data_IF_531152616965
#
_entry.id   IF_531152616965
#
_cell.length_a   1.000
_cell.length_b   1.000
_cell.length_c   1.000
_cell.angle_alpha   90.00
_cell.angle_beta   90.00
_cell.angle_gamma   90.00
#
_symmetry.space_group_name_H-M   'P 1'
#
loop_
_entity.id
_entity.type
_entity.pdbx_description
1 polymer ?
#
# COMPACT_ATOMS: atom_id res chain seq x y z
N UNK A 1 -10.96 34.90 0.77
CA UNK A 1 -10.86 33.06 0.82
C UNK A 1 -10.27 32.21 -0.10
N UNK A 2 -9.46 32.55 -0.61
CA UNK A 2 -8.29 31.54 -0.73
C UNK A 2 -7.03 31.35 -0.43
N UNK A 3 -6.65 32.53 0.46
CA UNK A 3 -5.83 32.84 1.02
C UNK A 3 -5.72 31.68 2.53
N UNK A 4 -6.97 31.74 2.71
CA UNK A 4 -7.43 30.91 4.19
C UNK A 4 -7.27 29.65 3.73
N UNK A 5 -7.71 28.88 2.53
CA UNK A 5 -7.42 27.83 1.70
C UNK A 5 -6.03 27.42 1.77
N UNK A 6 -5.37 27.99 1.05
CA UNK A 6 -3.88 28.07 1.01
C UNK A 6 -3.20 27.98 2.27
N UNK A 7 -3.81 28.62 3.32
CA UNK A 7 -3.17 28.52 4.94
C UNK A 7 -3.19 27.12 5.33
N UNK A 8 -4.62 26.96 5.35
CA UNK A 8 -4.95 25.20 6.28
C UNK A 8 -4.20 24.66 5.29
N UNK A 9 -4.09 24.30 3.66
CA UNK A 9 -3.24 23.60 3.43
C UNK A 9 -1.65 23.73 3.66
N UNK A 10 -1.08 25.02 3.41
CA UNK A 10 0.02 24.82 4.30
C UNK A 10 0.46 24.51 5.65
N UNK A 11 -0.62 24.52 6.40
CA UNK A 11 -0.54 23.89 8.09
C UNK A 11 -1.06 22.49 7.86
N UNK A 12 -1.39 22.08 6.98
CA UNK A 12 -2.19 20.47 7.18
C UNK A 12 -0.66 19.42 6.21
N UNK A 13 -0.17 20.37 5.11
CA UNK A 13 1.13 19.48 4.58
C UNK A 13 2.26 19.88 5.39
N UNK A 14 2.52 20.68 6.00
CA UNK A 14 3.30 21.03 7.29
C UNK A 14 3.48 19.81 8.57
N UNK A 15 2.43 19.80 9.02
CA UNK A 15 1.71 18.79 10.14
C UNK A 15 2.02 17.40 9.56
N UNK A 16 1.77 17.10 8.50
CA UNK A 16 1.96 15.79 8.24
C UNK A 16 3.57 15.48 7.65
N UNK A 17 4.43 16.22 6.62
CA UNK A 17 5.79 15.54 7.04
C UNK A 17 6.47 16.21 8.21
N UNK A 18 5.61 17.00 9.26
CA UNK A 18 6.44 16.84 10.57
C UNK A 18 6.60 15.73 11.09
N UNK A 19 5.22 15.27 11.27
CA UNK A 19 4.74 13.65 11.86
C UNK A 19 4.90 12.81 10.96
N UNK A 20 4.99 12.39 9.91
CA UNK A 20 5.89 11.74 8.91
C UNK A 20 7.39 11.65 9.53
N UNK A 21 8.10 12.42 9.39
CA UNK A 21 9.81 12.58 9.70
C UNK A 21 10.18 12.41 10.94
N UNK A 22 8.78 12.57 12.13
CA UNK A 22 9.13 12.22 13.61
C UNK A 22 8.29 11.04 13.89
N UNK A 23 7.93 9.83 13.18
CA UNK A 23 7.66 8.89 13.30
C UNK A 23 8.36 7.65 12.33
N UNK A 24 8.57 7.94 11.30
CA UNK A 24 9.78 6.69 10.26
C UNK A 24 10.34 7.68 9.71
N UNK A 25 10.81 9.15 10.14
CA UNK A 25 12.28 9.33 9.44
C UNK A 25 13.61 8.82 9.24
N UNK A 26 13.57 8.48 10.82
CA UNK A 26 14.68 7.75 10.88
C UNK A 26 14.41 5.99 10.00
N UNK A 27 13.65 5.52 10.26
CA UNK A 27 13.73 4.05 9.43
C UNK A 27 13.76 3.90 8.32
N UNK A 28 13.19 5.30 7.51
CA UNK A 28 13.55 5.48 6.11
C UNK A 28 14.34 5.97 5.33
N UNK A 29 15.76 6.66 6.22
CA UNK A 29 16.93 6.78 6.20
C UNK A 29 17.87 5.36 6.34
N UNK A 30 17.64 4.92 7.18
CA UNK A 30 18.28 3.24 7.47
C UNK A 30 17.59 2.06 6.57
N UNK A 31 16.72 1.98 5.91
CA UNK A 31 16.24 1.38 4.96
C UNK A 31 16.93 1.15 3.42
N UNK A 32 17.51 0.50 3.36
CA UNK A 32 17.82 0.20 1.93
C UNK A 32 16.64 -0.09 0.67
N UNK A 33 15.29 -1.42 1.35
CA UNK A 33 14.76 -1.66 0.19
C UNK A 33 13.84 -0.60 0.10
N UNK A 34 13.25 -0.61 -1.21
CA UNK A 34 12.40 0.05 -1.80
C UNK A 34 10.81 -0.31 -1.64
N UNK A 35 10.69 -1.51 -1.05
CA UNK A 35 9.36 -1.92 -1.05
C UNK A 35 9.01 -1.86 0.27
N UNK A 36 10.14 -1.98 1.33
CA UNK A 36 10.08 -1.93 2.81
C UNK A 36 9.34 -0.60 3.50
N UNK A 37 10.16 0.82 2.88
CA UNK A 37 10.04 1.67 2.38
C UNK A 37 8.28 2.18 2.08
N UNK A 38 8.14 1.63 0.76
CA UNK A 38 6.57 1.76 0.22
C UNK A 38 5.73 1.41 1.78
N UNK A 39 5.80 0.03 2.63
CA UNK A 39 5.34 -0.42 3.68
C UNK A 39 5.09 0.64 4.55
N UNK A 40 6.49 0.96 5.33
CA UNK A 40 6.32 1.73 6.12
C UNK A 40 5.72 3.01 6.08
N UNK A 41 5.76 3.47 4.53
CA UNK A 41 4.81 4.82 4.22
C UNK A 41 3.24 4.59 4.50
N UNK A 42 2.85 3.44 4.08
CA UNK A 42 1.34 2.96 4.54
C UNK A 42 1.25 2.52 5.19
N UNK A 43 1.77 1.92 6.21
CA UNK A 43 1.19 1.91 7.90
C UNK A 43 0.97 3.39 8.39
N UNK A 44 2.56 4.18 8.69
CA UNK A 44 2.18 5.61 8.40
C UNK A 44 0.97 6.04 7.96
N UNK A 45 0.62 6.37 6.66
CA UNK A 45 -0.88 6.91 5.98
C UNK A 45 -1.98 6.29 6.83
N UNK A 46 -1.63 5.05 7.02
CA UNK A 46 -2.79 4.43 7.29
C UNK A 46 -3.07 4.96 9.12
N UNK A 47 -1.67 5.41 9.80
CA UNK A 47 -2.33 5.51 11.10
C UNK A 47 -2.61 6.63 11.44
N UNK A 48 -1.81 8.02 10.75
CA UNK A 48 -2.28 9.43 10.32
C UNK A 48 -3.85 9.48 10.09
N UNK A 49 -3.81 8.97 9.00
CA UNK A 49 -5.27 9.50 8.18
C UNK A 49 -6.89 8.59 9.50
N UNK A 50 -6.27 7.77 9.83
CA UNK A 50 -7.26 6.90 10.88
C UNK A 50 -7.04 7.90 12.57
N UNK A 51 -6.26 8.12 12.28
CA UNK A 51 -5.91 9.29 13.57
C UNK A 51 -7.38 11.19 13.48
N UNK A 52 -6.82 11.32 11.98
CA UNK A 52 -7.51 12.32 11.30
C UNK A 52 -8.93 12.26 11.20
N UNK A 53 -9.32 10.85 10.80
CA UNK A 53 -10.79 10.03 10.62
C UNK A 53 -11.30 10.16 12.71
N UNK A 54 -10.88 9.76 13.07
CA UNK A 54 -11.42 9.52 14.74
C UNK A 54 -11.72 10.92 15.05
N UNK A 55 -10.55 11.90 14.93
CA UNK A 55 -11.20 13.82 15.40
C UNK A 55 -13.13 13.89 15.03
N UNK A 56 -13.25 14.16 14.05
CA UNK A 56 -14.81 14.12 13.84
C UNK A 56 -15.91 12.88 14.93
N UNK A 57 -15.50 11.50 14.56
CA UNK A 57 -16.15 10.94 15.17
C UNK A 57 -16.10 11.14 16.59
N UNK A 58 -15.01 11.28 17.41
CA UNK A 58 -15.44 11.97 18.57
C UNK A 58 -16.26 13.10 18.71
N UNK A 59 -16.06 13.89 18.20
CA UNK A 59 -16.69 14.69 18.60
C UNK A 59 -18.24 14.57 18.23
N UNK A 60 -18.95 13.94 17.32
CA UNK A 60 -20.12 13.18 17.37
C UNK A 60 -20.68 12.45 18.26
N UNK A 61 -19.44 11.33 18.86
CA UNK A 61 -19.65 10.49 20.14
C UNK A 61 -20.40 11.39 21.25
N UNK A 62 -19.61 12.71 21.35
CA UNK A 62 -19.57 13.71 22.59
C UNK A 62 -20.62 14.24 22.24
N UNK A 63 -21.36 14.59 21.08
CA UNK A 63 -22.60 15.03 21.06
C UNK A 63 -23.57 14.25 21.16
N UNK A 64 -23.64 13.34 20.88
CA UNK A 64 -25.36 11.81 20.98
C UNK A 64 -24.50 11.71 22.75
N UNK A 65 -23.61 11.58 23.21
CA UNK A 65 -23.87 11.17 24.67
C UNK A 65 -23.54 9.51 24.14
N UNK A 66 -22.95 8.74 23.24
CA UNK A 66 -22.83 7.71 23.03
C UNK A 66 -21.79 7.28 23.61
N UNK A 67 -22.19 6.51 25.23
CA UNK A 67 -20.85 5.57 26.05
C UNK A 67 -20.10 4.73 25.38
N UNK A 68 -20.56 4.13 25.15
CA UNK A 68 -20.41 2.62 24.30
C UNK A 68 -18.68 3.24 22.92
N UNK A 69 -19.35 4.10 22.02
CA UNK A 69 -19.15 4.62 21.35
C UNK A 69 -17.59 4.89 21.62
N UNK A 70 -18.07 6.05 22.82
CA UNK A 70 -16.56 6.75 23.49
C UNK A 70 -15.69 6.09 24.27
N UNK A 71 -16.19 4.91 24.68
CA UNK A 71 -14.91 3.99 25.40
C UNK A 71 -14.51 3.51 23.97
N UNK A 72 -15.13 2.91 22.98
CA UNK A 72 -14.01 2.57 22.29
C UNK A 72 -13.12 3.46 20.90
N UNK A 73 -13.61 4.55 21.34
CA UNK A 73 -13.04 5.64 20.55
C UNK A 73 -11.87 6.31 21.45
N UNK A 74 -12.02 6.24 22.71
CA UNK A 74 -10.78 5.93 24.00
C UNK A 74 -9.36 5.28 23.30
N UNK A 75 -10.04 4.12 23.29
CA UNK A 75 -8.98 2.81 23.28
C UNK A 75 -8.44 3.28 21.43
N UNK A 76 -9.06 3.46 20.72
CA UNK A 76 -8.10 3.68 20.00
C UNK A 76 -7.61 5.22 19.78
N UNK A 77 -7.89 5.95 20.78
CA UNK A 77 -6.94 7.33 20.47
C UNK A 77 -5.57 6.78 21.35
N UNK A 78 -5.45 5.94 22.07
CA UNK A 78 -4.52 5.35 22.87
C UNK A 78 -3.74 4.54 22.17
N UNK A 79 -4.48 3.43 21.42
CA UNK A 79 -3.40 2.07 20.33
C UNK A 79 -2.69 3.14 19.09
N UNK A 80 -3.64 3.73 18.46
CA UNK A 80 -2.87 4.78 17.47
C UNK A 80 -1.69 5.31 17.90
N UNK A 81 -1.55 5.91 18.34
CA UNK A 81 -0.29 6.77 18.72
C UNK A 81 0.45 5.48 19.12
N UNK A 82 0.43 4.85 20.12
CA UNK A 82 1.17 3.51 20.56
C UNK A 82 1.88 2.72 19.71
N UNK A 83 1.24 2.93 18.65
CA UNK A 83 1.65 2.22 17.31
C UNK A 83 2.53 3.09 16.47
N UNK A 84 2.03 4.38 16.78
CA UNK A 84 3.45 5.54 15.74
C UNK A 84 4.54 5.51 16.69
N UNK A 85 4.39 5.16 18.09
CA UNK A 85 5.75 4.84 19.00
C UNK A 85 6.57 3.80 18.88
N UNK A 86 5.70 2.98 18.72
CA UNK A 86 6.34 1.82 18.06
C UNK A 86 6.90 1.77 16.78
N UNK A 87 6.63 2.41 15.91
CA UNK A 87 7.53 2.63 14.76
C UNK A 87 8.59 2.80 14.68
N UNK A 88 8.34 4.58 15.52
CA UNK A 88 9.40 5.55 15.74
C UNK A 88 10.61 4.93 16.88
N UNK A 89 10.28 3.68 17.44
CA UNK A 89 11.61 2.85 18.40
C UNK A 89 12.18 1.77 17.43
N UNK A 90 11.43 1.71 15.94
CA UNK A 90 11.89 0.46 15.20
C UNK A 90 11.17 -0.90 15.31
N UNK A 91 9.94 -1.02 16.10
CA UNK A 91 9.48 -2.38 15.99
C UNK A 91 9.57 -2.50 14.45
N UNK A 92 9.31 -3.89 14.63
CA UNK A 92 9.08 -4.54 12.95
C UNK A 92 7.84 -4.01 12.34
N UNK A 93 7.62 -3.88 10.91
CA UNK A 93 6.32 -3.18 10.19
C UNK A 93 5.63 -4.20 10.20
N UNK A 94 5.86 -5.49 10.48
CA UNK A 94 4.72 -6.53 10.32
C UNK A 94 3.61 -6.60 11.55
N UNK A 95 4.84 -6.75 12.55
CA UNK A 95 4.19 -6.71 13.97
C UNK A 95 3.00 -5.60 14.54
N UNK A 96 3.45 -4.56 13.91
CA UNK A 96 2.82 -3.05 13.98
C UNK A 96 1.15 -3.03 13.34
N UNK A 97 1.46 -3.59 12.15
CA UNK A 97 0.71 -3.88 11.01
C UNK A 97 -0.39 -4.96 11.48
N UNK A 98 -0.21 -5.56 11.97
CA UNK A 98 -0.97 -7.39 12.97
C UNK A 98 -2.14 -6.42 13.82
N UNK A 99 -0.63 -5.79 14.66
CA UNK A 99 -1.39 -5.00 16.26
C UNK A 99 -2.87 -3.94 15.81
N UNK A 100 -2.62 -2.92 14.39
CA UNK A 100 -3.39 -2.18 13.75
C UNK A 100 -4.30 -3.02 13.67
N UNK A 101 -4.36 -3.97 12.29
CA UNK A 101 -5.09 -4.68 12.16
C UNK A 101 -6.68 -5.23 13.04
N UNK A 102 -5.63 -5.80 13.66
CA UNK A 102 -6.38 -6.55 14.45
C UNK A 102 -7.17 -5.63 15.56
N UNK A 103 -6.76 -4.51 16.07
CA UNK A 103 -7.66 -3.50 17.21
C UNK A 103 -8.94 -3.13 16.02
N UNK A 104 -8.37 -2.46 14.79
CA UNK A 104 -9.45 -1.77 13.74
C UNK A 104 -10.39 -3.31 13.59
N UNK A 105 -10.17 -4.23 13.74
CA UNK A 105 -11.01 -4.94 13.44
C UNK A 105 -12.12 -5.64 14.65
N UNK A 106 -11.45 -5.45 15.89
CA UNK A 106 -12.14 -6.36 16.97
C UNK A 106 -13.09 -4.79 17.34
N UNK A 107 -12.18 -4.01 17.98
CA UNK A 107 -12.98 -3.10 18.43
C UNK A 107 -14.00 -2.37 17.76
N UNK A 108 -14.81 -2.54 16.40
CA UNK A 108 -16.18 -2.91 15.84
C UNK A 108 -16.55 -3.41 16.23
N UNK A 109 -16.34 -4.91 15.86
CA UNK A 109 -17.38 -5.88 16.61
C UNK A 109 -17.70 -5.77 17.72
N UNK A 110 -16.87 -5.18 18.73
CA UNK A 110 -17.60 -4.92 19.98
C UNK A 110 -18.38 -3.27 20.21
N UNK A 111 -18.52 -2.90 18.97
CA UNK A 111 -19.50 -1.56 19.05
C UNK A 111 -20.40 -2.02 18.58
N UNK A 112 -19.83 -2.99 17.33
CA UNK A 112 -21.02 -3.58 16.86
C UNK A 112 -22.28 -3.91 17.22
N UNK A 113 -21.73 -4.90 18.11
CA UNK A 113 -22.90 -6.07 19.18
C UNK A 113 -23.53 -5.10 20.52
N UNK A 114 -22.48 -4.40 20.90
CA UNK A 114 -23.36 -3.39 21.92
C UNK A 114 -24.34 -2.93 21.86
N UNK A 115 -24.33 -1.61 20.29
CA UNK A 115 -25.18 -0.78 19.59
C UNK A 115 -26.33 -1.89 18.68
N UNK A 116 -26.07 -3.33 18.75
CA UNK A 116 -26.99 -3.74 17.88
C UNK A 116 -27.22 -3.48 16.00
N UNK A 117 -25.89 -3.14 15.73
CA UNK A 117 -25.94 -2.94 14.04
C UNK A 117 -25.23 -3.61 13.35
N UNK A 118 -24.97 -4.69 14.15
CA UNK A 118 -24.33 -5.86 13.39
C UNK A 118 -24.76 -5.92 11.43
N UNK A 119 -23.95 -5.48 10.80
CA UNK A 119 -23.70 -5.40 9.44
C UNK A 119 -24.23 -4.09 8.70
N UNK A 120 -24.08 -3.00 9.35
CA UNK A 120 -24.04 -1.56 8.78
C UNK A 120 -22.81 -1.54 7.96
N UNK A 121 -23.32 -0.19 7.03
CA UNK A 121 -22.31 -0.24 6.14
C UNK A 121 -21.25 0.77 7.20
N UNK A 122 -21.53 1.26 7.87
CA UNK A 122 -20.56 1.90 8.91
C UNK A 122 -19.07 1.05 9.42
N UNK A 123 -19.70 0.46 9.91
CA UNK A 123 -18.70 -1.24 10.44
C UNK A 123 -18.47 -2.12 9.37
N UNK A 124 -18.89 -2.68 8.10
CA UNK A 124 -18.49 -3.36 7.08
C UNK A 124 -17.40 -2.56 6.38
N UNK A 125 -17.17 -1.28 6.20
CA UNK A 125 -16.26 -0.76 5.44
C UNK A 125 -14.94 -1.01 6.29
N UNK A 126 -14.68 -0.36 7.68
CA UNK A 126 -13.96 -0.76 8.60
C UNK A 126 -13.54 -1.76 8.91
N UNK A 127 -14.35 -2.73 8.57
CA UNK A 127 -13.40 -4.48 8.61
C UNK A 127 -13.38 -4.65 6.87
N UNK A 128 -13.60 -4.58 6.10
CA UNK A 128 -12.94 -4.60 4.78
C UNK A 128 -11.60 -3.80 4.88
N UNK A 129 -11.45 -2.61 5.11
CA UNK A 129 -10.29 -2.12 5.55
C UNK A 129 -9.24 -2.41 6.20
N UNK A 130 -9.59 -2.93 7.06
CA UNK A 130 -8.80 -3.84 8.37
C UNK A 130 -8.10 -4.87 7.59
N UNK A 131 -8.78 -5.61 6.53
CA UNK A 131 -8.46 -6.68 6.59
C UNK A 131 -7.17 -6.29 4.77
N UNK A 132 -7.89 -5.60 4.24
CA UNK A 132 -7.29 -5.04 2.62
C UNK A 132 -5.94 -4.47 3.46
N UNK A 133 -5.44 -3.47 4.61
CA UNK A 133 -4.34 -3.44 5.29
C UNK A 133 -3.65 -4.42 5.40
N UNK A 134 -3.85 -5.30 6.33
CA UNK A 134 -3.56 -6.91 6.68
C UNK A 134 -2.84 -7.10 5.42
N UNK A 135 -3.59 -7.90 4.22
CA UNK A 135 -3.12 -8.33 2.87
C UNK A 135 -1.97 -7.60 2.26
N UNK A 136 -1.76 -6.32 2.09
CA UNK A 136 -0.83 -5.72 2.17
C UNK A 136 0.12 -5.46 2.74
N UNK A 137 0.12 -5.38 3.79
CA UNK A 137 1.38 -5.25 4.83
C UNK A 137 1.99 -6.19 5.76
N UNK A 138 0.91 -7.69 5.79
CA UNK A 138 1.22 -9.06 6.50
C UNK A 138 1.36 -9.84 5.68
N UNK A 139 0.67 -10.77 5.14
CA UNK A 139 0.78 -11.67 4.58
C UNK A 139 -1.00 -12.34 4.43
N UNK A 140 -1.35 -12.83 2.94
CA UNK A 140 -2.38 -13.78 3.15
C UNK A 140 -2.75 -14.63 3.68
N UNK A 141 -2.48 -15.61 4.77
CA UNK A 141 -2.44 -16.15 5.49
C UNK A 141 -3.26 -15.24 6.81
N UNK A 142 -2.43 -14.45 7.35
CA UNK A 142 -3.35 -13.82 8.56
C UNK A 142 -4.18 -12.68 8.14
N UNK A 143 -4.62 -12.78 7.00
CA UNK A 143 -5.54 -11.95 6.24
C UNK A 143 -6.47 -12.71 6.65
N UNK A 144 -6.62 -14.26 6.11
CA UNK A 144 -7.72 -15.27 5.82
C UNK A 144 -7.73 -16.06 7.25
N UNK A 145 -7.12 -15.70 8.16
CA UNK A 145 -7.26 -15.36 9.61
C UNK A 145 -8.30 -14.77 10.49
N UNK A 146 -7.50 -13.54 9.89
CA UNK A 146 -8.64 -12.22 10.56
C UNK A 146 -9.79 -12.27 9.64
N UNK A 147 -9.86 -12.69 8.53
CA UNK A 147 -11.30 -13.06 7.62
C UNK A 147 -12.44 -14.14 8.06
N UNK A 148 -11.83 -15.22 8.32
CA UNK A 148 -12.09 -16.47 9.26
C UNK A 148 -13.02 -15.86 10.44
N UNK A 149 -12.06 -15.03 11.24
CA UNK A 149 -12.38 -14.37 12.34
C UNK A 149 -13.92 -13.67 12.61
N UNK A 150 -14.02 -12.86 11.59
CA UNK A 150 -14.61 -12.02 11.22
C UNK A 150 -16.53 -12.92 10.27
N UNK A 151 -15.88 -13.90 9.80
CA UNK A 151 -17.19 -14.95 9.21
C UNK A 151 -17.67 -15.42 10.61
N UNK A 152 -16.70 -16.05 11.19
CA UNK A 152 -17.52 -16.48 12.92
C UNK A 152 -18.36 -15.23 13.58
N UNK A 153 -17.60 -14.43 14.05
CA UNK A 153 -18.51 -13.49 14.67
C UNK A 153 -19.66 -13.17 14.08
N UNK A 154 -19.76 -13.18 12.65
CA UNK A 154 -20.62 -12.78 11.92
C UNK A 154 -21.93 -13.90 12.43
N UNK A 155 -21.70 -14.78 12.00
CA UNK A 155 -22.18 -16.63 11.78
C UNK A 155 -22.81 -16.61 13.57
N UNK A 156 -21.97 -15.70 14.51
CA UNK A 156 -22.53 -15.96 16.19
C UNK A 156 -23.93 -14.98 16.24
N UNK A 157 -23.18 -13.83 15.52
CA UNK A 157 -24.44 -12.44 15.58
C UNK A 157 -25.59 -13.10 14.84
N UNK A 158 -25.74 -13.78 13.97
CA UNK A 158 -27.11 -14.64 13.48
C UNK A 158 -27.48 -15.26 14.03
N UNK A 159 -27.03 -16.26 15.01
CA UNK A 159 -27.37 -16.87 15.11
C UNK A 159 -28.01 -16.71 16.30
N UNK A 160 -27.92 -15.82 17.26
CA UNK A 160 -27.91 -14.74 18.66
C UNK A 160 -29.21 -14.63 17.88
N UNK A 161 -29.45 -13.83 16.81
CA UNK A 161 -30.81 -12.83 16.45
C UNK A 161 -31.66 -14.42 16.13
N UNK A 162 -31.66 -14.63 15.48
CA UNK A 162 -32.58 -16.02 15.04
C UNK A 162 -32.95 -16.64 16.05
N UNK A 163 -32.56 -17.03 17.49
CA UNK A 163 -33.08 -17.35 18.93
C UNK A 163 -33.08 -16.53 19.12
N UNK A 164 -33.61 -15.23 19.35
CA UNK A 164 -34.07 -13.95 19.86
C UNK A 164 -33.70 -13.83 21.20
N UNK A 165 -32.29 -14.14 21.62
CA UNK A 165 -31.74 -13.93 23.23
C UNK A 165 -31.40 -12.46 23.28
N UNK A 166 -32.05 -12.44 24.34
CA UNK A 166 -31.94 -10.62 24.59
C UNK A 166 -30.88 -10.45 25.22
N UNK A 167 -30.37 -9.57 24.48
CA UNK A 167 -29.01 -9.00 25.08
C UNK A 167 -29.24 -7.44 25.19
N UNK A 168 -28.54 -6.96 26.52
CA UNK A 168 -29.07 -5.44 27.05
C UNK A 168 -28.35 -4.67 25.24
N UNK A 169 -29.44 -3.42 24.94
CA UNK A 169 -28.76 -2.82 23.94
C UNK A 169 -28.81 -1.42 24.49
N UNK A 170 -27.37 -0.66 24.50
CA UNK A 170 -26.90 0.34 25.16
C UNK A 170 -28.16 1.56 24.89
N UNK A 171 -28.31 1.78 25.91
CA UNK A 171 -29.60 3.42 26.25
C UNK A 171 -28.91 4.35 25.42
N UNK A 172 -29.68 4.99 24.43
CA UNK A 172 -29.75 6.19 23.78
C UNK A 172 -29.38 6.29 22.64
N UNK A 173 -29.09 4.86 22.04
CA UNK A 173 -28.72 4.99 20.24
C UNK A 173 -30.03 4.37 19.79
N UNK A 174 -30.47 5.96 19.07
CA UNK A 174 -31.62 5.65 18.18
C UNK A 174 -31.14 5.60 16.57
N UNK A 175 -31.01 4.77 15.83
CA UNK A 175 -30.51 4.53 14.26
C UNK A 175 -30.97 5.69 13.28
N UNK A 176 -31.82 6.47 13.64
CA UNK A 176 -32.31 7.47 12.53
C UNK A 176 -31.43 9.27 12.76
N UNK A 177 -30.85 9.06 13.77
CA UNK A 177 -29.99 10.52 14.53
C UNK A 177 -28.42 10.46 13.64
N UNK A 178 -28.45 8.91 13.16
CA UNK A 178 -27.17 8.95 12.53
C UNK A 178 -27.02 9.17 11.07
N UNK A 179 -28.31 9.27 10.44
CA UNK A 179 -28.82 8.99 9.30
C UNK A 179 -28.12 10.33 8.62
N UNK A 180 -27.98 11.41 8.41
CA UNK A 180 -26.93 12.71 7.69
C UNK A 180 -25.84 12.52 8.14
N UNK A 181 -24.99 11.95 9.33
CA UNK A 181 -23.87 11.46 9.93
C UNK A 181 -22.91 10.27 8.44
N UNK A 182 -24.09 9.25 8.46
CA UNK A 182 -23.02 8.11 7.42
C UNK A 182 -22.79 8.60 6.28
N UNK A 183 -23.28 9.59 5.41
CA UNK A 183 -22.91 10.28 4.22
C UNK A 183 -21.44 10.37 4.17
N UNK A 184 -21.22 11.51 5.15
CA UNK A 184 -20.47 12.05 5.52
C UNK A 184 -19.58 11.19 6.03
N UNK A 185 -19.53 10.58 6.81
CA UNK A 185 -18.52 9.02 7.17
C UNK A 185 -18.12 8.49 5.88
N UNK A 186 -19.39 7.79 5.20
CA UNK A 186 -18.56 7.47 3.35
C UNK A 186 -17.82 8.08 3.10
N UNK A 187 -17.88 9.30 3.02
CA UNK A 187 -17.22 10.37 2.21
C UNK A 187 -15.66 10.28 2.37
N UNK A 188 -15.59 10.35 4.09
CA UNK A 188 -14.75 10.00 4.71
C UNK A 188 -13.61 8.80 4.79
N UNK A 189 -14.33 7.81 4.91
CA UNK A 189 -14.03 6.88 4.49
C UNK A 189 -13.28 6.35 2.97
N UNK A 190 -13.84 6.95 1.66
CA UNK A 190 -13.44 6.77 0.63
C UNK A 190 -12.33 7.87 0.28
N UNK A 191 -12.33 8.73 0.78
CA UNK A 191 -11.04 9.55 0.82
C UNK A 191 -9.81 8.79 1.24
N UNK A 192 -10.15 8.40 2.55
CA UNK A 192 -9.11 7.76 3.35
C UNK A 192 -9.00 7.01 2.15
N UNK A 193 -9.70 5.95 2.06
CA UNK A 193 -9.18 4.37 0.69
C UNK A 193 -8.56 5.04 -0.06
N UNK A 194 -8.61 6.27 -1.34
CA UNK A 194 -8.66 6.37 -1.76
C UNK A 194 -6.82 7.37 -1.71
N UNK A 195 -6.19 7.84 -0.50
CA UNK A 195 -6.01 8.11 0.10
C UNK A 195 -4.20 7.23 0.01
N UNK A 196 -4.83 6.19 1.21
CA UNK A 196 -3.90 5.05 1.51
C UNK A 196 -3.64 4.52 1.04
N UNK A 197 -4.74 3.81 -0.10
CA UNK A 197 -4.43 2.95 -0.80
C UNK A 197 -4.00 2.86 -2.58
N UNK A 198 -4.66 4.27 -3.25
CA UNK A 198 -4.01 5.04 -4.07
C UNK A 198 -2.76 5.23 -3.83
N UNK A 199 -2.24 5.89 -3.28
CA UNK A 199 -0.87 6.43 -3.65
C UNK A 199 0.26 5.32 -3.13
N UNK A 200 0.05 4.02 -2.28
CA UNK A 200 0.71 3.11 -2.37
C UNK A 200 0.81 2.48 -3.34
N UNK A 201 -0.55 2.11 -4.20
CA UNK A 201 -0.53 1.48 -5.68
C UNK A 201 0.21 2.63 -6.30
N UNK A 202 -0.10 3.33 -6.60
CA UNK A 202 0.50 4.42 -7.47
C UNK A 202 2.77 4.35 -7.27
N UNK A 203 2.95 4.74 -5.73
CA UNK A 203 4.10 4.27 -5.59
C UNK A 203 4.82 2.83 -6.00
N UNK A 204 4.21 1.61 -5.75
CA UNK A 204 4.28 0.38 -6.30
C UNK A 204 4.51 0.39 -7.70
N UNK A 205 3.64 1.09 -8.43
CA UNK A 205 3.11 1.32 -9.91
C UNK A 205 4.96 1.88 -10.24
N UNK A 206 5.36 2.72 -9.90
CA UNK A 206 6.29 3.84 -10.52
C UNK A 206 7.59 2.61 -9.87
N UNK A 207 7.58 2.02 -8.72
CA UNK A 207 8.76 1.45 -8.79
C UNK A 207 9.13 0.04 -9.39
N UNK A 208 7.72 -0.86 -10.21
CA UNK A 208 7.88 -1.64 -11.26
C UNK A 208 8.06 -1.09 -12.17
N UNK A 209 8.00 0.07 -12.84
CA UNK A 209 8.40 0.83 -13.92
C UNK A 209 10.08 1.25 -13.73
N UNK A 210 10.09 1.88 -13.05
CA UNK A 210 11.81 2.08 -12.98
C UNK A 210 12.66 0.61 -12.98
N UNK A 211 11.95 -0.17 -12.37
CA UNK A 211 12.96 -1.65 -12.49
C UNK A 211 13.43 -2.08 -13.77
N UNK A 212 11.79 -1.78 -14.38
CA UNK A 212 11.78 -2.44 -15.76
C UNK A 212 12.59 -1.59 -16.58
N UNK A 213 12.76 -0.03 -16.29
CA UNK A 213 13.69 0.80 -17.21
C UNK A 213 15.33 0.45 -16.65
N UNK A 214 15.55 0.04 -15.34
CA UNK A 214 16.81 -0.41 -14.93
C UNK A 214 17.23 -1.79 -16.27
N UNK A 215 16.58 -2.92 -15.72
CA UNK A 215 16.66 -4.22 -16.15
C UNK A 215 16.88 -3.73 -17.97
N UNK A 216 16.17 -2.38 -18.99
CA UNK A 216 16.20 -2.41 -20.21
C UNK A 216 17.56 -2.05 -20.29
N UNK A 217 17.92 -0.91 -19.37
CA UNK A 217 19.22 0.09 -19.63
C UNK A 217 20.43 -1.03 -19.39
N UNK A 218 20.51 -1.99 -18.39
CA UNK A 218 21.13 -3.31 -18.03
C UNK A 218 21.25 -3.81 -19.39
N UNK A 219 20.35 -4.85 -20.09
CA UNK A 219 20.26 -5.46 -20.94
C UNK A 219 20.65 -4.53 -22.83
N UNK A 220 20.39 -3.21 -22.72
CA UNK A 220 21.26 -2.79 -23.34
C UNK A 220 22.59 -2.51 -23.23
N UNK A 221 23.14 -2.03 -22.12
CA UNK A 221 24.24 -1.86 -21.48
C UNK A 221 24.82 -3.00 -21.78
N UNK A 222 24.59 -4.27 -21.91
CA UNK A 222 25.46 -5.69 -22.08
C UNK A 222 25.48 -6.06 -23.59
N UNK A 223 24.24 -5.64 -24.38
CA UNK A 223 24.33 -5.79 -25.91
C UNK A 223 25.48 -4.78 -26.62
N UNK A 224 25.24 -3.54 -25.98
CA UNK A 224 26.11 -2.46 -27.08
C UNK A 224 27.93 -3.08 -26.40
N UNK A 225 27.94 -3.76 -25.49
CA UNK A 225 29.33 -4.47 -24.78
C UNK A 225 29.48 -5.73 -25.86
N UNK A 226 28.71 -6.20 -26.17
CA UNK A 226 28.91 -7.79 -26.71
C UNK A 226 28.91 -7.09 -28.58
N UNK A 227 28.34 -6.01 -28.79
CA UNK A 227 28.24 -5.53 -30.14
C UNK A 227 29.93 -4.96 -30.29
N UNK A 228 30.12 -4.07 -29.44
CA UNK A 228 31.87 -3.54 -29.12
C UNK A 228 32.77 -4.53 -29.71
N UNK A 229 32.43 -5.52 -28.97
CA UNK A 229 33.44 -7.02 -28.93
C UNK A 229 33.07 -7.35 -30.46
N UNK A 230 32.39 -7.74 -30.65
CA UNK A 230 32.40 -8.48 -32.20
C UNK A 230 33.02 -7.15 -33.79
N UNK A 231 32.34 -5.99 -33.32
CA UNK A 231 33.07 -4.85 -34.21
C UNK A 231 34.66 -4.53 -33.75
N UNK A 232 35.23 -4.72 -32.62
CA UNK A 232 36.58 -4.84 -32.50
C UNK A 232 37.43 -5.50 -32.77
N UNK A 233 36.85 -6.90 -33.01
CA UNK A 233 37.08 -8.11 -33.66
C UNK A 233 37.10 -8.24 -34.84
N UNK A 234 36.29 -7.69 -35.66
CA UNK A 234 36.13 -7.75 -37.06
C UNK A 234 37.11 -6.86 -37.84
N UNK A 235 37.18 -5.63 -36.72
CA UNK A 235 37.92 -4.44 -37.35
C UNK A 235 39.72 -4.55 -37.12
N UNK A 236 39.60 -5.65 -35.98
CA UNK A 236 40.62 -6.21 -35.91
C UNK A 236 41.27 -7.44 -37.03
N UNK A 237 40.81 -8.18 -37.42
CA UNK A 237 40.73 -8.95 -38.85
C UNK A 237 41.25 -8.04 -39.89
N UNK A 238 40.50 -7.40 -40.08
CA UNK A 238 39.96 -6.21 -41.22
C UNK A 238 41.57 -6.04 -40.98
N UNK A 239 42.46 -5.36 -39.79
CA UNK A 239 44.10 -4.71 -40.53
C UNK A 239 45.19 -5.35 -40.55
N UNK A 240 44.50 -6.61 -40.02
CA UNK A 240 45.84 -7.57 -40.06
C UNK A 240 46.46 -7.98 -41.41
N UNK A 241 45.89 -7.58 -42.45
CA UNK A 241 46.39 -7.29 -43.87
C UNK A 241 47.13 -8.76 -44.45
N UNK A 242 46.85 -9.97 -43.59
CA UNK A 242 47.58 -11.06 -43.77
C UNK A 242 46.59 -11.82 -44.99
N UNK A 243 47.24 -11.79 -46.14
CA UNK A 243 46.40 -12.03 -47.70
C UNK A 243 46.35 -14.17 -47.76
N UNK A 244 47.30 -14.46 -46.68
CA UNK A 244 47.18 -15.99 -46.80
C UNK A 244 46.05 -17.07 -46.01
N UNK A 245 45.03 -15.84 -45.11
CA UNK A 245 44.29 -16.96 -44.61
C UNK A 245 42.72 -16.18 -45.11
N UNK A 246 42.17 -16.28 -46.16
CA UNK A 246 41.13 -15.43 -46.69
C UNK A 246 40.18 -16.40 -46.83
N UNK A 247 40.15 -17.59 -46.65
CA UNK A 247 38.30 -18.55 -47.13
C UNK A 247 38.09 -18.65 -45.88
N UNK A 248 39.01 -19.21 -44.26
CA UNK A 248 38.85 -19.38 -42.88
C UNK A 248 38.33 -17.85 -42.42
N UNK A 249 39.06 -16.61 -42.99
CA UNK A 249 38.68 -15.13 -42.22
C UNK A 249 36.96 -14.90 -42.91
N UNK A 250 37.02 -15.23 -44.22
CA UNK A 250 35.50 -14.81 -44.46
C UNK A 250 33.94 -15.51 -43.60
N UNK A 251 34.50 -16.90 -43.92
CA UNK A 251 33.51 -18.13 -42.70
C UNK A 251 33.31 -17.02 -41.24
N UNK A 252 34.72 -16.84 -40.55
CA UNK A 252 34.75 -16.49 -39.20
C UNK A 252 33.80 -14.47 -39.27
N UNK A 253 34.01 -13.76 -40.36
CA UNK A 253 33.30 -12.63 -40.40
C UNK A 253 32.31 -12.47 -40.61
N UNK A 254 31.41 -13.25 -41.69
CA UNK A 254 30.02 -13.97 -41.95
C UNK A 254 29.41 -14.24 -40.66
N UNK A 255 30.27 -15.27 -39.79
CA UNK A 255 29.40 -15.40 -38.55
C UNK A 255 29.54 -14.42 -37.64
N UNK A 256 30.24 -13.67 -37.89
CA UNK A 256 30.16 -12.69 -36.78
C UNK A 256 29.07 -11.14 -36.99
N UNK A 257 29.23 -11.54 -38.34
CA UNK A 257 28.08 -10.27 -38.73
C UNK A 257 26.28 -10.75 -38.52
N UNK A 258 26.32 -12.36 -38.60
CA UNK A 258 25.22 -12.69 -38.76
C UNK A 258 24.73 -13.04 -36.78
N UNK A 259 25.52 -12.99 -36.32
CA UNK A 259 25.46 -13.26 -34.64
C UNK A 259 25.24 -11.84 -34.49
N UNK A 260 26.16 -10.65 -35.16
CA UNK A 260 25.73 -8.89 -34.50
C UNK A 260 24.05 -8.78 -35.15
N UNK A 261 23.78 -9.44 -36.59
CA UNK A 261 22.30 -9.38 -36.80
C UNK A 261 21.29 -9.94 -35.89
N UNK A 262 21.58 -10.51 -35.65
CA UNK A 262 20.77 -11.64 -34.51
C UNK A 262 21.14 -10.94 -33.03
N UNK A 263 21.87 -10.26 -32.43
CA UNK A 263 21.72 -9.83 -31.17
C UNK A 263 20.88 -8.54 -31.43
N UNK A 264 20.91 -7.71 -32.81
CA UNK A 264 20.45 -6.43 -32.92
C UNK A 264 18.67 -7.02 -33.56
N UNK A 265 18.24 -8.23 -33.51
CA UNK A 265 17.09 -8.58 -33.84
C UNK A 265 16.32 -8.79 -32.69
N UNK A 266 17.37 -9.40 -31.64
CA UNK A 266 16.76 -9.96 -30.24
C UNK A 266 16.70 -8.58 -29.23
N UNK A 267 17.31 -7.53 -29.67
CA UNK A 267 16.81 -6.44 -28.95
C UNK A 267 15.79 -5.50 -29.51
N UNK A 268 15.12 -5.32 -30.95
CA UNK A 268 14.10 -5.30 -31.80
C UNK A 268 12.91 -5.64 -30.95
N UNK A 269 13.05 -7.26 -30.50
CA UNK A 269 12.26 -7.94 -30.32
C UNK A 269 12.02 -7.70 -28.68
N UNK A 270 12.64 -7.43 -28.11
CA UNK A 270 12.55 -6.94 -27.19
C UNK A 270 12.12 -5.67 -26.63
N UNK A 271 12.37 -4.79 -27.26
CA UNK A 271 11.77 -3.52 -27.40
C UNK A 271 10.42 -2.94 -27.64
N UNK A 272 9.88 -4.08 -28.48
CA UNK A 272 8.87 -4.08 -28.83
C UNK A 272 7.88 -5.01 -28.06
N UNK A 273 8.21 -6.26 -27.58
CA UNK A 273 7.30 -6.96 -26.51
C UNK A 273 7.57 -5.42 -24.77
N UNK A 274 8.37 -4.82 -24.83
CA UNK A 274 8.60 -3.84 -23.78
C UNK A 274 7.48 -2.61 -24.06
N UNK A 275 7.01 -2.85 -25.47
CA UNK A 275 5.75 -1.77 -25.43
C UNK A 275 4.15 -2.50 -25.58
N UNK A 276 3.77 -3.02 -24.67
CA UNK A 276 2.19 -2.85 -24.16
C UNK A 276 2.45 -3.86 -22.75
N UNK A 277 1.52 -3.23 -21.80
CA UNK A 277 -0.20 -2.69 -22.62
C UNK A 277 -0.53 -1.12 -22.17
N UNK A 278 -0.75 -0.68 -22.57
CA UNK A 278 -1.79 -0.19 -22.84
C UNK A 278 -2.86 -0.63 -23.68
N UNK A 279 -3.98 -1.31 -22.28
CA UNK A 279 -5.23 -1.20 -22.25
C UNK A 279 -5.86 -1.77 -20.78
#
# INVERSE_FOLDING_TARGET
>A
MPQLFQSIRSLAEKLYVTTENAVIGNALQVTINTRLQCILKLIFDYLFFHLLLLAPRLLIALYYQNNTDLLILSAYILIIPTCMLLLKNGASPKMVSFIIAATTLILPMISSFSNNQDVSPKYTMIWLLSLLFCYITINRRTTLLLGTFLCSYLGVVSWIKIHHLSFPISNGYVPEQLQPFMAVHAAMYILFLMRVFGKHYRNIFMLEHEQTIQKQKQHSSLLNQHLTKQFIILKGLSRSGKSKYLDGNKELLEACLIEIEKQCESAIDYLDNGKLPES
#
